data_IF_652346050811
#
_entry.id   IF_652346050811
#
_cell.length_a   1.000
_cell.length_b   1.000
_cell.length_c   1.000
_cell.angle_alpha   90.00
_cell.angle_beta   90.00
_cell.angle_gamma   90.00
#
_symmetry.space_group_name_H-M   'P 1'
#
loop_
_entity.id
_entity.type
_entity.pdbx_description
1 polymer ?
#
# COMPACT_ATOMS: atom_id res chain seq x y z
N UNK A 1 -9.40 -6.36 -0.75
CA UNK A 1 -10.52 -5.83 -1.80
C UNK A 1 -11.96 -5.82 -1.59
N UNK A 2 -12.48 -7.36 -1.50
CA UNK A 2 -13.80 -7.25 -2.00
C UNK A 2 -14.48 -6.93 -0.17
N UNK A 3 -14.13 -6.66 0.66
CA UNK A 3 -14.90 -6.44 1.76
C UNK A 3 -14.82 -4.30 1.72
N UNK A 4 -14.00 -4.30 0.86
CA UNK A 4 -13.88 -2.45 0.47
C UNK A 4 -15.18 -1.80 0.01
N UNK A 5 -15.51 -3.10 -0.98
CA UNK A 5 -16.44 -2.81 -1.87
C UNK A 5 -17.77 -2.79 -1.36
N UNK A 6 -17.57 -4.22 -0.21
CA UNK A 6 -19.11 -3.96 0.37
C UNK A 6 -19.59 -3.12 1.21
N UNK A 7 -18.68 -2.52 1.26
CA UNK A 7 -18.64 -1.18 3.01
C UNK A 7 -19.15 -0.07 1.67
N UNK A 8 -18.84 -0.01 0.50
CA UNK A 8 -18.81 1.09 -0.53
C UNK A 8 -17.50 2.17 0.91
N UNK A 9 -16.33 1.61 0.61
CA UNK A 9 -14.49 2.24 1.04
C UNK A 9 -14.79 3.12 0.21
N UNK A 10 -14.48 4.58 0.57
CA UNK A 10 -14.00 5.48 -0.21
C UNK A 10 -12.55 5.16 -0.22
N UNK A 11 -11.70 4.80 0.42
CA UNK A 11 -10.51 4.53 1.03
C UNK A 11 -9.95 3.27 1.87
N UNK A 12 -8.55 2.64 1.69
CA UNK A 12 -7.95 1.80 2.25
C UNK A 12 -6.91 2.55 3.07
N UNK A 13 -6.52 1.91 4.51
CA UNK A 13 -5.43 1.91 4.75
C UNK A 13 -5.08 0.24 5.37
N UNK A 14 -4.07 -0.01 5.31
CA UNK A 14 -3.36 -1.75 6.02
C UNK A 14 -2.46 -1.31 6.43
N UNK A 15 -2.83 -2.34 8.12
CA UNK A 15 -2.06 -2.26 8.73
C UNK A 15 -1.69 -3.93 9.04
N UNK A 16 -0.22 -4.14 9.18
CA UNK A 16 0.02 -5.26 10.38
C UNK A 16 1.14 -4.99 10.99
N UNK A 17 1.61 -6.49 12.05
CA UNK A 17 2.51 -6.09 13.40
C UNK A 17 4.02 -6.82 12.89
N UNK A 18 4.92 -6.56 12.99
CA UNK A 18 6.07 -7.06 13.01
C UNK A 18 6.57 -7.51 14.80
N UNK A 19 5.99 -8.97 14.83
CA UNK A 19 6.24 -9.00 16.36
C UNK A 19 7.85 -9.11 17.25
N UNK A 20 8.92 -9.27 15.97
CA UNK A 20 10.58 -8.78 16.32
C UNK A 20 10.19 -7.28 17.02
N UNK A 21 9.58 -6.75 16.48
CA UNK A 21 9.12 -5.52 17.36
C UNK A 21 10.11 -3.83 16.19
N UNK A 22 10.74 -4.41 15.26
CA UNK A 22 11.31 -3.54 14.18
C UNK A 22 10.18 -3.41 13.00
N UNK A 23 10.25 -2.44 12.43
CA UNK A 23 8.99 -2.03 11.50
C UNK A 23 8.96 -1.71 10.06
N UNK A 24 10.81 -2.20 9.85
CA UNK A 24 11.23 -2.29 8.38
C UNK A 24 10.69 -2.77 7.73
N UNK A 25 10.46 -2.26 6.39
CA UNK A 25 9.36 -2.73 5.71
C UNK A 25 10.45 -3.72 5.18
N UNK A 26 10.06 -5.41 5.22
CA UNK A 26 10.25 -6.91 3.78
C UNK A 26 10.18 -6.43 2.06
N UNK A 27 10.65 -6.94 1.85
CA UNK A 27 10.57 -7.00 0.48
C UNK A 27 9.11 -7.57 0.11
N UNK A 28 8.77 -8.75 0.90
CA UNK A 28 7.29 -9.16 0.75
C UNK A 28 6.51 -8.12 1.15
N UNK A 29 6.22 -6.88 2.00
CA UNK A 29 5.93 -6.22 2.30
C UNK A 29 5.43 -4.84 1.79
N UNK A 30 6.60 -4.69 0.66
CA UNK A 30 6.69 -3.57 -0.61
C UNK A 30 5.60 -4.69 -1.63
N UNK A 31 6.21 -5.24 -2.08
CA UNK A 31 5.46 -6.10 -3.26
C UNK A 31 3.96 -6.42 -3.20
N UNK A 32 3.45 -7.00 -1.54
CA UNK A 32 2.02 -6.54 -1.81
C UNK A 32 1.46 -5.52 -1.36
N UNK A 33 2.47 -4.46 -1.03
CA UNK A 33 1.41 -2.94 -1.01
C UNK A 33 1.62 -2.65 -2.35
N UNK A 34 2.68 -2.96 -3.24
CA UNK A 34 2.58 -2.64 -4.68
C UNK A 34 1.49 -3.19 -5.50
N UNK A 35 1.21 -4.43 -5.14
CA UNK A 35 -0.23 -5.01 -5.81
C UNK A 35 -2.01 -4.54 -5.26
N UNK A 36 -1.69 -4.23 -3.97
CA UNK A 36 -2.55 -3.98 -3.13
C UNK A 36 -3.18 -2.11 -3.84
N UNK A 37 -2.02 -1.59 -3.75
CA UNK A 37 -2.43 0.18 -4.55
C UNK A 37 -2.78 -0.16 -5.91
N UNK A 38 -2.05 -0.84 -7.05
CA UNK A 38 -2.21 -1.30 -8.39
C UNK A 38 -3.98 -1.58 -8.19
N UNK A 39 -4.41 -2.83 -7.18
CA UNK A 39 -5.76 -2.97 -6.97
C UNK A 39 -6.62 -1.94 -6.75
N UNK A 40 -6.27 -1.00 -5.34
CA UNK A 40 -6.96 0.08 -5.50
C UNK A 40 -7.27 0.83 -6.79
N UNK A 41 -6.27 1.18 -7.37
CA UNK A 41 -6.30 2.04 -8.55
C UNK A 41 -7.50 1.37 -9.43
N UNK A 42 -7.02 0.39 -9.87
CA UNK A 42 -7.74 -0.53 -10.94
C UNK A 42 -9.34 -0.25 -10.26
N UNK A 43 -9.48 -0.60 -9.26
CA UNK A 43 -11.19 -0.06 -8.26
C UNK A 43 -11.74 0.84 -8.18
N UNK A 44 -10.51 2.14 -8.64
CA UNK A 44 -11.04 3.56 -8.04
C UNK A 44 -11.15 3.58 -6.43
N UNK A 45 -10.62 2.92 -6.05
CA UNK A 45 -10.38 3.08 -4.42
C UNK A 45 -8.97 3.16 -3.57
N UNK A 46 -8.71 4.48 -3.18
CA UNK A 46 -7.53 4.81 -2.96
C UNK A 46 -7.00 3.84 -1.58
N UNK A 47 -5.65 3.82 -1.74
CA UNK A 47 -4.61 3.13 -0.72
C UNK A 47 -4.35 3.98 -0.73
N UNK A 48 -4.21 5.05 1.22
CA UNK A 48 -3.88 6.18 1.75
C UNK A 48 -2.12 5.74 2.33
N UNK A 49 -2.38 4.39 2.85
CA UNK A 49 -1.15 4.11 3.84
C UNK A 49 -1.18 2.41 3.97
N UNK A 50 -0.29 2.18 3.89
CA UNK A 50 0.20 1.11 4.75
C UNK A 50 1.38 0.69 6.03
N UNK A 51 0.84 0.39 7.06
CA UNK A 51 1.51 0.84 8.04
C UNK A 51 1.92 -0.55 9.03
N UNK A 52 3.47 -0.53 9.28
CA UNK A 52 3.87 -1.42 10.46
C UNK A 52 4.37 -1.15 11.46
N UNK A 53 3.11 -1.82 12.48
CA UNK A 53 4.12 -1.78 13.67
C UNK A 53 4.84 -2.16 14.22
N UNK A 54 5.83 -2.10 15.14
CA UNK A 54 6.82 -2.49 16.11
C UNK A 54 6.84 -2.39 17.87
N UNK A 55 7.51 -2.38 17.90
CA UNK A 55 7.74 -1.99 19.64
C UNK A 55 7.88 -0.48 19.77
N UNK A 56 6.91 -0.09 19.94
CA UNK A 56 6.81 1.86 19.96
C UNK A 56 7.20 3.04 19.20
N UNK A 57 7.11 2.19 17.81
CA UNK A 57 7.69 2.74 16.46
C UNK A 57 6.75 1.87 15.93
N UNK A 58 7.24 2.82 14.41
CA UNK A 58 5.88 2.61 13.34
C UNK A 58 6.80 3.03 11.50
N UNK A 59 6.45 1.84 10.54
CA UNK A 59 7.14 2.59 9.43
C UNK A 59 5.30 2.92 8.63
N UNK A 60 5.42 3.89 8.34
CA UNK A 60 4.49 4.72 6.77
C UNK A 60 5.02 4.79 5.63
N UNK A 61 4.44 3.56 4.95
CA UNK A 61 4.52 3.57 3.26
C UNK A 61 4.01 4.51 2.70
N UNK A 62 3.19 5.46 3.33
CA UNK A 62 3.27 7.20 2.68
C UNK A 62 4.09 8.09 3.22
N UNK A 63 4.31 8.05 4.61
CA UNK A 63 5.33 8.88 5.27
C UNK A 63 7.02 8.51 4.03
N UNK A 64 7.14 7.30 4.09
CA UNK A 64 8.30 6.88 3.25
C UNK A 64 8.15 6.90 1.94
N UNK A 65 7.12 7.67 1.11
CA UNK A 65 7.11 7.85 -0.27
C UNK A 65 6.44 6.57 -1.15
N UNK A 66 6.13 5.23 -0.51
CA UNK A 66 6.15 4.39 -1.46
C UNK A 66 4.75 3.95 -1.91
N UNK A 67 3.82 4.84 -1.28
CA UNK A 67 2.50 5.28 -2.25
C UNK A 67 2.22 5.70 -3.03
N UNK A 68 3.17 7.25 -3.13
CA UNK A 68 3.05 8.25 -4.16
C UNK A 68 3.77 7.31 -5.32
N UNK A 69 5.05 6.74 -5.13
CA UNK A 69 6.06 5.85 -6.02
C UNK A 69 4.91 4.76 -6.60
N UNK A 70 3.99 4.14 -6.11
CA UNK A 70 2.64 2.92 -6.30
C UNK A 70 2.29 3.64 -7.32
N UNK A 71 1.66 4.31 -6.89
CA UNK A 71 0.99 5.24 -7.54
C UNK A 71 1.56 5.85 -9.22
N UNK A 72 2.53 6.60 -9.21
CA UNK A 72 3.16 6.38 -10.17
C UNK A 72 3.27 5.64 -11.34
N UNK A 73 4.33 4.22 -10.91
CA UNK A 73 4.05 3.11 -11.39
C UNK A 73 3.25 2.43 -12.07
N UNK A 74 1.76 2.76 -11.19
CA UNK A 74 0.54 2.27 -11.76
C UNK A 74 0.26 3.20 -13.47
N UNK A 75 0.55 4.48 -13.19
CA UNK A 75 0.43 5.38 -14.21
C UNK A 75 0.90 5.61 -15.84
N UNK A 76 2.65 5.12 -15.03
CA UNK A 76 3.24 4.16 -16.60
C UNK A 76 2.47 2.98 -17.41
N UNK A 77 2.39 2.30 -16.37
CA UNK A 77 1.63 1.07 -16.69
C UNK A 77 0.84 1.13 -17.71
N UNK A 78 -0.56 1.89 -17.27
CA UNK A 78 -1.62 2.30 -17.65
C UNK A 78 -1.14 2.72 -19.26
N UNK A 79 0.05 3.69 -19.13
CA UNK A 79 0.16 4.51 -20.55
C UNK A 79 0.58 3.55 -21.25
N UNK A 80 1.37 2.64 -21.67
CA UNK A 80 1.38 1.81 -22.17
C UNK A 80 3.01 1.99 -22.12
N UNK A 81 3.53 2.32 -21.13
CA UNK A 81 5.21 3.02 -21.14
C UNK A 81 6.05 1.79 -20.19
N UNK A 82 7.05 0.70 -20.80
CA UNK A 82 7.48 0.21 -20.28
C UNK A 82 8.90 0.79 -19.11
N UNK A 83 8.54 0.31 -18.00
CA UNK A 83 9.65 1.05 -17.07
C UNK A 83 11.31 0.35 -17.12
#
# INVERSE_FOLDING_TARGET
MKQAIKYNAASLIFVHNHPSGDPDPSPSDKDITKELVFAGNLMQIKVLDHIIIGDNKYFSFADGGLIEEYNLNFLSVKKGKSV
#
